data_IF_754568788316
#
_entry.id   IF_754568788316
#
_cell.length_a   1.000
_cell.length_b   1.000
_cell.length_c   1.000
_cell.angle_alpha   90.00
_cell.angle_beta   90.00
_cell.angle_gamma   90.00
#
_symmetry.space_group_name_H-M   'P 1'
#
loop_
_entity.id
_entity.type
_entity.pdbx_description
1 polymer ?
#
# COMPACT_ATOMS: atom_id res chain seq x y z
N UNK A 1 -19.73 21.45 -18.40
CA UNK A 1 -19.13 20.58 -17.31
C UNK A 1 -19.45 18.64 -17.83
N UNK A 2 -18.85 17.93 -18.55
CA UNK A 2 -19.80 16.49 -18.59
C UNK A 2 -19.68 16.02 -16.97
N UNK A 3 -20.65 15.39 -16.73
CA UNK A 3 -21.27 14.86 -15.33
C UNK A 3 -20.31 13.42 -15.54
N UNK A 4 -19.84 12.92 -14.76
CA UNK A 4 -18.28 11.84 -14.63
C UNK A 4 -19.72 11.11 -14.81
N UNK A 5 -19.84 10.00 -16.24
CA UNK A 5 -20.55 8.66 -16.44
C UNK A 5 -19.72 7.85 -15.38
N UNK A 6 -20.67 7.66 -13.86
CA UNK A 6 -20.82 6.51 -13.28
C UNK A 6 -20.99 5.29 -14.40
N UNK A 7 -20.38 4.52 -14.63
CA UNK A 7 -21.26 3.49 -15.53
C UNK A 7 -21.85 2.81 -13.99
N UNK A 8 -23.14 2.17 -13.66
CA UNK A 8 -23.99 1.71 -12.59
C UNK A 8 -23.26 0.36 -12.87
N UNK A 9 -22.24 0.09 -11.09
CA UNK A 9 -21.76 -0.91 -10.79
C UNK A 9 -22.83 -1.85 -10.17
N UNK A 10 -22.99 -2.61 -11.00
CA UNK A 10 -24.36 -4.03 -10.92
C UNK A 10 -22.92 -5.43 -9.34
N UNK A 11 -23.33 -4.82 -8.12
CA UNK A 11 -22.33 -5.45 -6.75
C UNK A 11 -23.95 -6.81 -6.54
N UNK A 12 -23.04 -8.09 -7.19
CA UNK A 12 -24.14 -9.23 -6.25
C UNK A 12 -24.36 -8.96 -4.60
N UNK A 13 -25.33 -8.98 -4.41
CA UNK A 13 -26.14 -7.91 -2.61
C UNK A 13 -25.60 -9.50 -1.78
N UNK A 14 -24.62 -10.41 -1.87
CA UNK A 14 -23.65 -10.89 -0.92
C UNK A 14 -22.26 -10.37 -0.74
N UNK A 15 -21.68 -9.90 -1.50
CA UNK A 15 -20.47 -9.59 -1.96
C UNK A 15 -19.45 -8.35 -1.20
N UNK A 16 -19.06 -8.95 0.39
CA UNK A 16 -18.78 -7.89 0.48
C UNK A 16 -17.47 -6.86 0.20
N UNK A 17 -17.95 -5.59 0.27
CA UNK A 17 -16.88 -4.59 -0.43
C UNK A 17 -16.14 -4.07 0.50
N UNK A 18 -15.03 -4.21 -0.09
CA UNK A 18 -14.01 -3.27 0.57
C UNK A 18 -14.10 -1.62 0.56
N UNK A 19 -13.96 -0.75 1.10
CA UNK A 19 -14.07 0.48 1.03
C UNK A 19 -12.11 0.89 1.90
N UNK A 20 -11.31 1.15 0.93
CA UNK A 20 -10.21 1.79 1.49
C UNK A 20 -9.60 3.15 0.81
N UNK A 21 -8.96 3.86 2.19
CA UNK A 21 -8.41 4.72 1.99
C UNK A 21 -7.02 4.99 2.32
N UNK A 22 -6.52 5.32 0.96
CA UNK A 22 -5.28 4.87 0.10
C UNK A 22 -4.75 6.21 0.47
N UNK A 23 -4.74 7.51 0.74
CA UNK A 23 -4.41 9.16 1.10
C UNK A 23 -4.97 9.82 2.60
N UNK A 24 -4.21 10.26 3.01
CA UNK A 24 -4.41 10.99 4.23
C UNK A 24 -5.90 12.06 4.41
N UNK A 25 -5.50 12.98 3.10
CA UNK A 25 -6.52 13.85 2.62
C UNK A 25 -7.94 13.43 1.96
N UNK A 26 -7.85 12.36 1.74
CA UNK A 26 -8.98 11.50 1.20
C UNK A 26 -10.03 11.03 1.76
N UNK A 27 -9.89 10.71 3.44
CA UNK A 27 -10.80 10.05 4.27
C UNK A 27 -11.94 10.93 4.38
N UNK A 28 -12.55 12.04 3.72
CA UNK A 28 -13.78 12.47 3.73
C UNK A 28 -14.51 11.36 2.69
N UNK A 29 -13.97 11.54 1.69
CA UNK A 29 -14.20 10.83 0.25
C UNK A 29 -14.49 9.65 0.67
N UNK A 30 -14.01 8.78 1.59
CA UNK A 30 -13.89 7.10 1.39
C UNK A 30 -15.03 7.30 2.28
N UNK A 31 -15.00 8.01 3.24
CA UNK A 31 -16.69 8.25 4.03
C UNK A 31 -17.75 8.62 3.33
N UNK A 32 -17.75 9.57 2.45
CA UNK A 32 -18.77 9.55 1.43
C UNK A 32 -18.83 8.23 1.02
N UNK A 33 -18.07 7.47 0.17
CA UNK A 33 -18.45 6.23 -0.54
C UNK A 33 -19.21 5.04 0.44
N UNK A 34 -18.26 5.22 1.46
CA UNK A 34 -18.95 4.12 2.60
C UNK A 34 -20.13 4.26 3.23
N UNK A 35 -20.72 5.56 3.33
CA UNK A 35 -22.05 5.51 3.61
C UNK A 35 -23.19 5.50 2.30
N UNK A 36 -22.64 5.98 1.36
CA UNK A 36 -23.18 5.41 -0.20
C UNK A 36 -23.59 3.92 -0.13
N UNK A 37 -22.59 3.37 0.10
CA UNK A 37 -23.19 2.00 -0.26
C UNK A 37 -23.72 1.40 0.68
N UNK A 38 -23.59 1.96 1.64
CA UNK A 38 -24.32 1.19 3.24
C UNK A 38 -25.95 1.89 3.01
N UNK A 39 -26.37 2.97 2.82
CA UNK A 39 -27.45 3.42 1.92
C UNK A 39 -28.13 2.49 1.03
N UNK A 40 -27.77 2.18 0.24
CA UNK A 40 -27.96 1.04 -0.92
C UNK A 40 -28.24 -0.19 -0.39
N UNK A 41 -27.73 -0.56 0.63
CA UNK A 41 -28.05 -1.86 1.41
C UNK A 41 -26.71 -2.87 1.58
N UNK A 42 -25.69 -2.67 0.87
CA UNK A 42 -24.59 -3.14 0.48
C UNK A 42 -23.81 -3.15 1.65
N UNK A 43 -23.11 -4.55 2.31
CA UNK A 43 -22.38 -4.59 3.34
C UNK A 43 -20.78 -3.88 2.90
N UNK A 44 -20.29 -2.92 3.95
CA UNK A 44 -18.97 -3.06 3.22
C UNK A 44 -18.22 -2.47 4.59
N UNK A 45 -16.64 -3.47 4.46
CA UNK A 45 -16.13 -2.67 5.24
C UNK A 45 -14.36 -2.04 5.05
N UNK A 46 -14.40 -0.94 6.20
CA UNK A 46 -13.65 -0.03 5.86
C UNK A 46 -12.06 0.09 6.47
N UNK A 47 -10.95 0.30 5.04
CA UNK A 47 -9.36 0.63 5.72
C UNK A 47 -9.21 2.19 5.63
N UNK A 48 -9.31 2.41 6.71
CA UNK A 48 -8.90 4.27 7.17
C UNK A 48 -7.92 4.50 6.85
N UNK A 49 -6.68 3.43 6.62
CA UNK A 49 -4.81 3.93 6.22
C UNK A 49 -4.45 2.84 5.73
N UNK A 50 -4.82 2.83 4.43
CA UNK A 50 -3.38 1.78 3.51
C UNK A 50 -3.02 2.11 2.43
N UNK A 51 -2.58 0.89 1.80
CA UNK A 51 -1.68 1.37 0.26
C UNK A 51 -2.80 0.58 -0.40
N UNK A 52 -2.60 1.06 -1.75
CA UNK A 52 -3.42 0.17 -2.80
C UNK A 52 -2.68 -1.18 -3.10
N UNK A 53 -1.85 -1.54 -3.15
CA UNK A 53 -1.14 -2.52 -2.94
C UNK A 53 -2.06 -2.89 -1.70
N UNK A 54 -2.07 -3.13 -0.55
CA UNK A 54 -2.83 -3.81 0.56
C UNK A 54 -3.89 -4.11 -0.02
N UNK A 55 -4.72 -3.23 -0.74
CA UNK A 55 -6.02 -2.81 -1.71
C UNK A 55 -6.36 -4.65 -2.68
N UNK A 56 -5.11 -4.52 -3.60
CA UNK A 56 -5.17 -5.20 -4.38
C UNK A 56 -4.70 -6.66 -4.25
N UNK A 57 -3.78 -7.21 -3.15
CA UNK A 57 -3.58 -7.91 -2.50
C UNK A 57 -4.79 -8.70 -1.43
N UNK A 58 -5.49 -7.79 -0.70
CA UNK A 58 -6.93 -8.31 -0.62
C UNK A 58 -7.59 -8.95 -1.70
N UNK A 59 -7.96 -8.25 -2.88
CA UNK A 59 -8.44 -9.01 -4.07
C UNK A 59 -8.17 -10.25 -4.65
N UNK A 60 -6.65 -10.33 -4.82
CA UNK A 60 -5.80 -11.42 -5.11
C UNK A 60 -5.75 -12.84 -4.21
N UNK A 61 -5.74 -12.64 -2.90
CA UNK A 61 -6.80 -13.58 -1.86
C UNK A 61 -7.66 -13.96 -2.12
N UNK A 62 -9.02 -13.22 -2.58
CA UNK A 62 -10.67 -13.69 -2.55
C UNK A 62 -10.80 -12.87 -1.29
N UNK A 63 -10.14 -11.95 0.18
CA UNK A 63 -10.74 -12.04 0.97
C UNK A 63 -12.02 -10.63 0.55
N UNK A 64 -11.86 -9.98 0.11
CA UNK A 64 -12.95 -9.31 -1.04
C UNK A 64 -13.29 -9.85 -2.24
N UNK A 65 -14.26 -9.96 -2.49
CA UNK A 65 -14.10 -9.85 -4.18
C UNK A 65 -14.53 -8.99 -5.09
N UNK A 66 -14.72 -7.24 -4.11
CA UNK A 66 -14.62 -6.57 -4.52
C UNK A 66 -14.46 -5.17 -3.49
N UNK A 67 -13.41 -4.18 -4.12
CA UNK A 67 -13.11 -2.92 -3.46
C UNK A 67 -12.67 -2.02 -4.17
N UNK A 68 -12.72 -0.60 -3.45
CA UNK A 68 -13.18 0.86 -3.58
C UNK A 68 -11.93 1.34 -3.28
N UNK A 69 -10.56 1.23 -3.86
CA UNK A 69 -9.53 2.38 -3.22
C UNK A 69 -9.53 3.46 -3.76
N UNK A 70 -9.66 4.47 -2.33
CA UNK A 70 -10.11 6.35 -2.78
C UNK A 70 -8.69 6.55 -2.49
N UNK A 71 -7.35 7.64 -3.69
CA UNK A 71 -6.28 7.89 -3.51
C UNK A 71 -6.80 9.80 -3.40
N UNK A 72 -5.57 9.99 -3.25
CA UNK A 72 -5.27 11.99 -3.66
C UNK A 72 -5.85 12.19 -5.00
N UNK A 73 -5.84 11.62 -6.06
CA UNK A 73 -6.35 11.87 -7.47
C UNK A 73 -7.38 11.07 -8.22
N UNK A 74 -7.44 9.86 -7.44
CA UNK A 74 -8.41 9.06 -8.47
C UNK A 74 -9.28 8.01 -7.44
N UNK A 75 -10.18 7.34 -7.56
CA UNK A 75 -10.86 5.98 -7.37
C UNK A 75 -10.68 5.04 -7.78
N UNK A 76 -10.04 3.83 -7.34
CA UNK A 76 -9.90 2.99 -8.55
C UNK A 76 -11.03 1.51 -7.76
N UNK A 77 -11.10 0.90 -8.67
CA UNK A 77 -12.16 0.13 -8.69
C UNK A 77 -11.83 -1.12 -8.86
N UNK A 78 -12.09 -2.30 -8.12
CA UNK A 78 -11.39 -3.91 -8.16
C UNK A 78 -12.46 -4.77 -8.02
N UNK A 79 -12.71 -5.93 -9.02
CA UNK A 79 -13.88 -6.91 -9.06
C UNK A 79 -13.32 -8.26 -9.55
N UNK A 80 -13.50 -9.17 -9.05
CA UNK A 80 -13.74 -10.31 -9.88
C UNK A 80 -14.84 -10.96 -9.67
N UNK A 81 -14.94 -10.86 -11.29
CA UNK A 81 -16.75 -10.79 -11.29
C UNK A 81 -17.43 -12.07 -12.14
N UNK A 82 -17.83 -12.95 -11.04
CA UNK A 82 -18.83 -14.03 -11.50
C UNK A 82 -20.02 -13.68 -10.07
N UNK A 83 -21.29 -13.55 -10.89
CA UNK A 83 -22.31 -12.31 -10.38
C UNK A 83 -23.13 -13.18 -9.89
N UNK A 84 -24.17 -13.30 -9.00
CA UNK A 84 -25.84 -13.06 -8.35
C UNK A 84 -25.88 -12.07 -7.28
N UNK A 85 -27.58 -11.41 -7.53
CA UNK A 85 -28.12 -10.66 -6.21
C UNK A 85 -28.42 -11.14 -5.46
N UNK A 86 -28.42 -11.31 -3.83
CA UNK A 86 -29.21 -11.46 -2.78
C UNK A 86 -29.65 -10.35 -1.68
N UNK A 87 -30.30 -9.63 -1.53
CA UNK A 87 -30.88 -8.41 -0.65
C UNK A 87 -30.29 -9.06 1.36
N UNK A 88 -29.49 -8.10 1.80
CA UNK A 88 -29.66 -7.68 3.10
C UNK A 88 -29.54 -6.57 4.11
N UNK A 89 -30.03 -6.23 4.99
CA UNK A 89 -30.19 -4.57 5.78
C UNK A 89 -29.35 -4.99 6.81
N UNK A 90 -28.06 -4.40 7.48
CA UNK A 90 -27.86 -3.73 8.82
C UNK A 90 -26.91 -2.47 9.07
N UNK A 91 -27.87 -1.19 9.72
CA UNK A 91 -26.62 0.06 10.03
C UNK A 91 -26.68 -0.10 11.33
N UNK A 92 -25.45 -0.96 12.07
CA UNK A 92 -25.65 -0.58 13.07
C UNK A 92 -23.72 -0.81 13.36
N UNK A 93 -23.61 0.57 13.73
CA UNK A 93 -22.60 1.47 14.12
C UNK A 93 -21.12 1.58 13.16
N UNK A 94 -20.63 2.25 12.62
CA UNK A 94 -19.08 2.23 12.01
C UNK A 94 -18.51 1.73 12.50
N UNK A 95 -18.10 0.20 12.88
CA UNK A 95 -16.79 -0.50 13.95
C UNK A 95 -16.07 0.47 13.69
N UNK A 96 -15.39 1.02 15.15
CA UNK A 96 -14.23 1.74 15.88
C UNK A 96 -12.74 0.80 15.17
N UNK A 97 -12.67 1.41 14.66
CA UNK A 97 -11.16 1.65 13.83
C UNK A 97 -10.43 0.31 13.92
N UNK A 98 -10.54 -0.84 15.38
CA UNK A 98 -9.71 -1.93 15.67
C UNK A 98 -9.53 -2.99 14.41
N UNK A 99 -10.39 -3.25 13.46
CA UNK A 99 -10.58 -4.34 12.90
C UNK A 99 -9.66 -4.54 11.66
N UNK A 100 -8.93 -3.54 11.44
CA UNK A 100 -7.82 -3.23 10.03
C UNK A 100 -6.60 -3.47 9.99
N UNK A 101 -6.08 -3.88 11.56
CA UNK A 101 -4.53 -4.37 11.45
C UNK A 101 -4.48 -6.08 10.92
N UNK A 102 -5.55 -6.83 10.82
CA UNK A 102 -5.47 -7.92 10.05
C UNK A 102 -4.96 -8.02 8.86
N UNK A 103 -5.26 -7.38 7.88
CA UNK A 103 -5.19 -7.19 6.63
C UNK A 103 -3.41 -6.89 5.82
N UNK A 104 -3.38 -5.61 6.70
CA UNK A 104 -1.67 -5.23 6.75
C UNK A 104 -0.96 -6.35 7.42
N UNK A 105 -0.78 -7.40 8.63
CA UNK A 105 -0.34 -8.31 9.08
C UNK A 105 -0.09 -9.08 7.75
N UNK A 106 -1.27 -9.87 7.56
CA UNK A 106 -1.03 -11.09 6.86
C UNK A 106 -0.44 -10.41 5.19
N UNK A 107 -0.52 -8.98 4.96
CA UNK A 107 0.39 -8.80 3.53
C UNK A 107 1.53 -8.41 4.05
N UNK A 108 2.22 -7.81 5.47
CA UNK A 108 3.41 -8.18 5.66
C UNK A 108 3.78 -9.72 5.44
N UNK A 109 2.95 -10.32 6.15
CA UNK A 109 3.91 -11.53 6.14
C UNK A 109 3.86 -12.67 4.84
N UNK A 110 2.84 -12.29 3.71
CA UNK A 110 3.26 -12.45 2.43
C UNK A 110 4.42 -12.36 1.65
N UNK A 111 5.02 -10.96 2.30
CA UNK A 111 6.02 -10.30 1.57
C UNK A 111 7.38 -11.03 3.00
N UNK A 112 7.00 -11.47 4.16
CA UNK A 112 8.21 -11.93 4.71
C UNK A 112 8.45 -13.41 3.82
N UNK A 113 6.97 -13.98 3.23
CA UNK A 113 7.36 -15.12 3.14
C UNK A 113 8.44 -15.35 1.88
N UNK A 114 8.33 -14.09 0.90
CA UNK A 114 9.00 -14.00 -0.37
C UNK A 114 10.41 -14.20 0.23
N UNK A 115 10.95 -13.43 1.67
CA UNK A 115 12.37 -13.09 2.02
C UNK A 115 12.61 -13.83 2.95
N UNK A 116 13.02 -15.56 2.79
CA UNK A 116 13.16 -16.38 4.06
C UNK A 116 14.62 -16.14 4.31
N UNK A 117 14.94 -15.62 5.18
CA UNK A 117 16.22 -15.22 5.80
C UNK A 117 17.51 -14.83 5.24
N UNK A 118 17.37 -13.70 4.75
CA UNK A 118 18.71 -13.11 3.46
C UNK A 118 19.09 -11.88 3.89
N UNK A 119 18.55 -11.26 4.65
CA UNK A 119 19.05 -9.85 4.82
C UNK A 119 20.01 -9.88 5.80
N UNK A 120 21.37 -9.71 5.76
CA UNK A 120 22.06 -9.41 7.22
C UNK A 120 21.63 -7.94 7.79
N UNK A 121 21.76 -8.09 9.43
CA UNK A 121 21.26 -6.69 9.85
C UNK A 121 21.80 -5.68 9.37
N UNK A 122 21.20 -4.72 8.82
CA UNK A 122 21.41 -3.51 7.95
C UNK A 122 21.11 -2.09 8.51
N UNK A 123 21.69 -0.94 8.36
CA UNK A 123 21.04 0.19 8.66
C UNK A 123 21.50 1.04 7.65
N UNK A 124 19.98 1.42 6.99
CA UNK A 124 19.12 2.58 5.99
C UNK A 124 18.65 3.44 5.74
N UNK A 125 18.56 4.59 5.26
CA UNK A 125 17.93 5.63 5.39
C UNK A 125 16.57 5.55 4.45
N UNK A 126 15.35 5.40 4.98
CA UNK A 126 14.22 5.24 4.38
C UNK A 126 13.65 6.61 4.42
N UNK A 127 13.23 7.39 2.83
CA UNK A 127 12.44 8.44 2.50
C UNK A 127 11.09 7.99 2.35
N UNK A 128 10.00 8.92 2.97
CA UNK A 128 8.55 7.90 2.51
C UNK A 128 7.72 9.53 3.09
N UNK A 129 6.17 9.36 2.87
CA UNK A 129 5.07 9.93 3.19
C UNK A 129 4.45 8.58 3.95
N UNK A 130 3.37 9.39 4.59
CA UNK A 130 3.27 8.69 6.44
C UNK A 130 2.43 7.40 6.17
N UNK A 131 2.08 6.42 5.37
CA UNK A 131 0.95 5.92 5.25
C UNK A 131 1.66 4.30 4.78
N UNK A 132 2.58 4.67 3.86
CA UNK A 132 3.71 3.88 3.64
C UNK A 132 4.49 3.36 4.07
N UNK A 133 5.19 4.31 5.40
CA UNK A 133 5.87 4.42 6.39
C UNK A 133 5.47 3.85 7.19
N UNK A 134 4.60 3.73 8.04
CA UNK A 134 4.07 3.18 8.80
C UNK A 134 4.06 1.49 8.21
N UNK A 135 3.45 1.06 7.18
CA UNK A 135 3.78 -0.16 7.08
C UNK A 135 4.90 -0.97 6.36
N UNK A 136 5.66 0.22 5.88
CA UNK A 136 7.36 -0.69 5.89
C UNK A 136 8.16 -0.26 6.87
N UNK A 137 8.15 0.32 8.13
CA UNK A 137 8.47 0.09 9.26
C UNK A 137 8.28 -1.38 9.92
N UNK A 138 7.05 -1.52 9.86
CA UNK A 138 6.21 -3.17 10.50
C UNK A 138 7.10 -3.84 9.87
N UNK A 139 7.26 -4.46 8.54
CA UNK A 139 7.99 -5.02 7.64
C UNK A 139 9.59 -4.75 8.17
N UNK A 140 9.92 -3.79 8.12
CA UNK A 140 11.56 -4.09 8.12
C UNK A 140 12.25 -4.01 9.49
N UNK A 141 11.24 -4.04 10.56
CA UNK A 141 11.43 -4.16 12.33
C UNK A 141 11.45 -6.16 12.31
N UNK A 142 10.62 -6.15 11.44
CA UNK A 142 10.16 -8.19 11.57
C UNK A 142 11.83 -8.60 10.82
N UNK A 143 12.43 -7.86 9.95
CA UNK A 143 13.34 -7.83 9.11
C UNK A 143 14.79 -8.00 9.99
N UNK A 144 14.56 -6.83 11.16
CA UNK A 144 15.44 -6.69 12.07
C UNK A 144 16.57 -5.70 11.40
N UNK A 145 15.60 -4.71 10.29
CA UNK A 145 16.44 -3.71 9.62
C UNK A 145 16.58 -2.31 10.77
N UNK A 146 17.76 -1.76 11.01
CA UNK A 146 17.64 -0.78 11.49
C UNK A 146 17.03 0.48 10.52
N UNK A 147 16.12 1.46 10.64
CA UNK A 147 15.76 2.38 10.02
C UNK A 147 15.73 3.48 10.45
N UNK A 148 16.52 4.58 9.61
CA UNK A 148 16.51 5.74 10.06
C UNK A 148 15.20 6.70 9.10
N UNK A 149 14.50 7.38 9.94
CA UNK A 149 13.21 7.73 8.45
C UNK A 149 13.08 8.93 8.48
N UNK A 150 13.03 9.44 7.43
CA UNK A 150 12.57 10.67 6.61
C UNK A 150 11.19 10.95 6.04
N UNK A 151 10.31 11.97 6.18
CA UNK A 151 9.46 12.39 5.98
C UNK A 151 9.18 13.08 4.84
N UNK A 152 8.94 12.51 3.56
CA UNK A 152 8.79 13.70 2.39
C UNK A 152 8.12 13.40 1.43
N UNK A 153 7.19 14.55 0.54
CA UNK A 153 6.61 13.91 -0.11
C UNK A 153 7.31 14.03 -1.67
N UNK A 154 8.52 14.35 -1.82
CA UNK A 154 9.14 14.75 -2.76
C UNK A 154 10.25 13.73 -2.75
N UNK A 155 11.32 13.08 -3.56
CA UNK A 155 12.67 12.63 -3.89
C UNK A 155 13.51 14.34 -3.83
N UNK A 156 13.71 14.39 -2.35
CA UNK A 156 15.21 15.23 -1.78
C UNK A 156 16.46 14.00 -1.67
N UNK A 157 16.51 14.44 -2.93
CA UNK A 157 18.01 13.24 -3.03
C UNK A 157 19.01 13.73 -2.62
N UNK A 158 19.36 15.39 -2.21
CA UNK A 158 20.44 16.08 -1.26
C UNK A 158 20.38 15.74 0.38
N UNK A 159 18.69 15.24 0.62
CA UNK A 159 18.39 15.09 1.98
C UNK A 159 18.81 13.71 2.20
N UNK A 160 18.32 12.94 1.31
CA UNK A 160 18.58 11.76 1.29
C UNK A 160 20.01 11.13 1.48
N UNK A 161 21.24 12.00 0.49
CA UNK A 161 22.44 11.79 0.83
C UNK A 161 22.97 11.90 2.09
N UNK A 162 22.58 13.17 2.24
CA UNK A 162 22.64 13.68 3.68
C UNK A 162 22.55 13.05 5.31
N UNK A 163 21.32 12.41 4.66
CA UNK A 163 20.63 11.03 6.03
C UNK A 163 21.80 10.01 5.86
N UNK A 164 22.39 9.54 4.91
CA UNK A 164 22.78 8.47 4.55
C UNK A 164 24.11 8.99 5.12
N UNK A 165 25.03 9.47 5.13
CA UNK A 165 25.70 10.50 5.71
C UNK A 165 26.06 10.12 6.91
N UNK A 166 25.36 11.15 7.70
CA UNK A 166 25.31 11.59 9.32
C UNK A 166 24.77 10.21 9.46
N UNK A 167 24.00 9.85 9.54
CA UNK A 167 23.60 8.29 10.12
C UNK A 167 24.45 6.89 9.79
N UNK A 168 25.69 7.13 8.78
CA UNK A 168 26.34 6.08 8.39
C UNK A 168 25.77 4.85 7.97
N UNK A 169 24.61 4.97 6.98
CA UNK A 169 24.18 4.45 6.21
C UNK A 169 25.06 3.64 4.88
N UNK A 170 24.75 2.46 4.69
CA UNK A 170 24.91 2.29 3.20
C UNK A 170 24.01 2.46 2.45
N UNK A 171 22.36 2.14 2.46
CA UNK A 171 21.21 2.59 1.83
C UNK A 171 20.84 3.54 2.10
N UNK A 172 20.43 4.05 1.08
CA UNK A 172 18.68 4.95 1.39
C UNK A 172 17.69 4.75 0.10
N UNK A 173 16.67 4.61 0.96
CA UNK A 173 15.36 4.41 0.12
C UNK A 173 14.34 5.64 -0.05
N UNK A 174 13.87 5.79 -1.16
CA UNK A 174 13.02 6.77 -1.38
C UNK A 174 11.59 5.73 -1.85
N UNK A 175 10.33 5.84 -1.22
CA UNK A 175 9.62 5.58 -1.55
C UNK A 175 8.41 6.29 -2.25
N UNK A 176 7.79 6.53 -3.58
CA UNK A 176 6.59 7.28 -3.73
C UNK A 176 5.50 7.32 -2.91
N UNK A 177 5.13 7.91 -2.82
CA UNK A 177 3.91 8.24 -1.79
C UNK A 177 2.41 7.34 -2.46
N UNK A 178 2.71 6.98 -3.81
CA UNK A 178 2.03 6.03 -4.17
C UNK A 178 2.19 4.32 -3.89
N UNK A 179 3.01 4.03 -3.46
CA UNK A 179 3.65 2.77 -2.84
C UNK A 179 4.01 2.12 -4.45
N UNK A 180 4.36 2.89 -5.58
CA UNK A 180 4.20 2.34 -7.05
C UNK A 180 5.62 2.25 -7.56
N UNK A 181 6.70 3.08 -7.08
CA UNK A 181 8.03 3.35 -6.95
C UNK A 181 9.09 3.54 -5.90
N UNK A 182 9.77 2.90 -6.17
CA UNK A 182 11.34 2.74 -5.10
C UNK A 182 12.54 3.53 -6.08
N UNK A 183 12.98 4.54 -5.16
CA UNK A 183 14.22 4.56 -5.68
C UNK A 183 15.28 4.15 -4.93
N UNK A 184 16.54 3.80 -5.31
CA UNK A 184 17.52 3.02 -4.45
C UNK A 184 18.94 4.35 -4.50
N UNK A 185 19.45 4.22 -3.78
CA UNK A 185 20.70 5.24 -3.29
C UNK A 185 21.98 4.17 -2.23
N UNK A 186 23.26 4.23 -2.90
CA UNK A 186 24.22 3.14 -2.90
C UNK A 186 25.67 4.11 -1.96
N UNK A 187 25.91 4.06 -0.83
CA UNK A 187 26.96 5.09 -0.45
C UNK A 187 28.25 4.51 -1.62
N UNK A 188 28.76 2.92 -1.64
CA UNK A 188 29.85 3.26 -2.20
C UNK A 188 30.07 2.99 -3.25
N UNK A 189 29.21 3.30 -4.39
CA UNK A 189 29.20 3.55 -5.41
C UNK A 189 29.59 4.94 -6.27
N UNK A 190 29.52 5.98 -5.50
CA UNK A 190 29.73 7.35 -5.22
C UNK A 190 28.28 8.03 -6.56
N UNK A 191 27.75 7.75 -7.11
CA UNK A 191 26.75 7.91 -8.50
C UNK A 191 25.41 7.48 -8.04
N UNK A 192 24.67 8.18 -8.96
CA UNK A 192 23.06 7.92 -9.04
C UNK A 192 22.76 6.95 -9.59
N UNK A 193 22.85 5.75 -9.11
CA UNK A 193 22.34 4.82 -9.99
C UNK A 193 20.81 4.53 -10.15
N UNK A 194 20.40 6.01 -11.33
CA UNK A 194 19.24 6.56 -11.46
C UNK A 194 18.83 5.82 -12.74
N UNK A 195 18.73 4.14 -12.37
CA UNK A 195 18.42 3.39 -13.87
C UNK A 195 18.00 2.08 -13.11
N UNK A 196 16.31 2.31 -13.28
CA UNK A 196 15.37 1.56 -13.01
C UNK A 196 15.61 0.04 -13.75
N UNK A 197 16.28 0.02 -14.86
CA UNK A 197 16.75 -1.47 -15.90
C UNK A 197 17.93 -1.60 -15.00
N UNK A 198 19.42 -0.99 -13.82
CA UNK A 198 20.02 -1.90 -13.48
C UNK A 198 19.65 -2.71 -12.22
N UNK A 199 18.49 -1.83 -12.03
CA UNK A 199 17.53 -2.49 -10.39
C UNK A 199 17.06 -3.46 -10.93
N UNK A 200 16.07 -3.38 -11.86
CA UNK A 200 15.10 -4.73 -12.66
C UNK A 200 16.54 -5.80 -13.04
N UNK A 201 17.57 -5.44 -13.47
CA UNK A 201 18.61 -6.53 -14.20
C UNK A 201 19.20 -7.25 -12.45
N UNK A 202 19.50 -6.15 -12.09
CA UNK A 202 19.59 -7.12 -10.36
C UNK A 202 18.84 -7.53 -9.80
N UNK A 203 17.49 -7.43 -9.90
CA UNK A 203 16.22 -7.91 -9.05
C UNK A 203 16.12 -9.47 -10.31
N UNK A 204 15.97 -9.46 -11.32
CA UNK A 204 15.77 -10.55 -11.90
C UNK A 204 16.62 -11.25 -11.94
N UNK A 205 18.30 -10.98 -11.88
CA UNK A 205 19.18 -12.20 -11.40
C UNK A 205 19.28 -12.56 -9.84
N UNK A 206 19.08 -11.88 -9.50
CA UNK A 206 18.73 -12.43 -8.00
C UNK A 206 17.15 -13.59 -8.17
N UNK A 207 16.23 -12.88 -8.67
CA UNK A 207 15.04 -13.99 -8.16
C UNK A 207 15.18 -15.23 -9.34
N UNK A 208 16.12 -15.17 -10.13
CA UNK A 208 16.44 -16.56 -10.53
C UNK A 208 17.41 -17.23 -9.99
N UNK A 209 18.49 -16.93 -9.16
CA UNK A 209 19.21 -17.45 -8.36
C UNK A 209 18.60 -17.87 -7.01
N UNK A 210 17.52 -17.37 -6.68
CA UNK A 210 16.61 -18.04 -5.45
C UNK A 210 15.49 -18.87 -5.67
N UNK A 211 15.38 -18.84 -6.77
CA UNK A 211 14.13 -19.37 -7.29
C UNK A 211 14.82 -21.33 -7.55
#
# INVERSE_FOLDING_TARGET
>A
MNPLKIKEIKFGEKDKILVANCFEDSLPLSKLILSYISLHGQRADFIPECTLNEVKFAISKNFYPFAIAVTKENIFYFGNCEGKSKRLVRWDEVPDNENNFWLREKYIQSLLDIFKNKIKESKIILMSYSNLLNLVNLLLKELRVRVVSLRSYKLNKYLLLKGIESYNCRYGFFLHPKGERIFIMDKKKGEWKKNGEDSIVTLLSYLMNNL
#
